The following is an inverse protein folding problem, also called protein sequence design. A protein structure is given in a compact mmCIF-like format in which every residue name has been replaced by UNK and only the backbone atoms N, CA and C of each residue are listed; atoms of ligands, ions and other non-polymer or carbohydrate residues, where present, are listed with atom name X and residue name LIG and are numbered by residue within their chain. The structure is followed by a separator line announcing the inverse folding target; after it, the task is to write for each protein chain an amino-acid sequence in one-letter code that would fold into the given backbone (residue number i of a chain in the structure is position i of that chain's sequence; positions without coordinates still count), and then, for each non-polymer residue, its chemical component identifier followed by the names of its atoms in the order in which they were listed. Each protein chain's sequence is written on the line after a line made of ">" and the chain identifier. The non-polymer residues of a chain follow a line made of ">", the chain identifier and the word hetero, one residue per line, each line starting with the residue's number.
data_IF_038349636383
#
_entry.id   IF_038349636383
#
_cell.length_a   1.000
_cell.length_b   1.000
_cell.length_c   1.000
_cell.angle_alpha   90.00
_cell.angle_beta   90.00
_cell.angle_gamma   90.00
#
_symmetry.space_group_name_H-M   'P 1'
#
loop_
_entity.id
_entity.type
_entity.pdbx_description
1 polymer ?
#
# COMPACT_ATOMS: atom_id res chain seq x y z
N UNK A 1 23.47 -2.76 -8.68
CA UNK A 1 23.64 -2.07 -7.87
C UNK A 1 22.84 -0.91 -7.63
N UNK A 2 21.64 -0.70 -6.89
CA UNK A 2 20.86 1.04 -6.86
C UNK A 2 20.87 1.05 -5.27
N UNK A 3 21.44 2.09 -4.93
CA UNK A 3 21.09 2.84 -3.83
C UNK A 3 20.54 4.03 -3.62
N UNK A 4 19.81 4.39 -2.30
CA UNK A 4 18.81 5.48 -2.52
C UNK A 4 18.28 5.65 -1.06
N UNK A 5 17.23 6.42 -1.05
CA UNK A 5 16.41 6.11 0.69
C UNK A 5 15.23 7.64 0.39
N UNK A 6 14.77 7.60 1.32
CA UNK A 6 14.05 8.81 1.51
C UNK A 6 14.65 10.14 2.85
N UNK A 7 14.72 11.09 2.78
CA UNK A 7 14.92 11.94 3.87
C UNK A 7 13.99 12.81 4.19
N UNK A 8 12.57 13.16 5.18
CA UNK A 8 11.47 13.40 4.97
C UNK A 8 11.48 13.99 6.33
N UNK A 9 10.42 15.53 6.39
CA UNK A 9 10.23 15.89 7.44
C UNK A 9 9.35 15.28 8.82
N UNK A 10 8.86 13.89 8.25
CA UNK A 10 8.52 12.89 8.92
C UNK A 10 8.99 11.98 9.68
N UNK A 11 9.03 10.97 10.47
CA UNK A 11 9.88 10.00 11.01
C UNK A 11 9.32 9.02 9.88
N UNK A 12 9.41 8.88 8.97
CA UNK A 12 9.64 8.01 7.56
C UNK A 12 10.68 8.09 6.57
N UNK A 13 11.83 8.47 7.51
CA UNK A 13 13.00 8.28 6.54
C UNK A 13 13.55 6.86 6.56
N UNK A 14 13.93 6.79 5.29
CA UNK A 14 14.72 5.49 5.41
C UNK A 14 15.95 5.34 4.19
N UNK A 15 16.66 4.18 4.53
CA UNK A 15 17.87 4.03 3.46
C UNK A 15 17.45 2.24 2.57
N UNK A 16 17.47 2.78 1.50
CA UNK A 16 17.46 1.59 0.66
C UNK A 16 18.86 1.13 -0.26
N UNK A 17 18.43 -0.37 -0.20
CA UNK A 17 20.22 -0.84 -0.72
C UNK A 17 19.32 -2.01 -1.63
N UNK A 18 19.40 -1.75 -3.33
CA UNK A 18 19.27 -3.11 -4.24
C UNK A 18 19.91 -3.54 -4.80
N UNK A 19 20.19 -5.13 -4.60
CA UNK A 19 21.18 -5.89 -5.95
C UNK A 19 20.83 -6.14 -6.72
N UNK A 20 20.71 -5.89 -7.89
CA UNK A 20 20.77 -6.89 -9.13
C UNK A 20 21.46 -7.90 -9.82
N UNK A 21 21.16 -9.02 -9.98
CA UNK A 21 22.39 -9.51 -10.89
C UNK A 21 21.20 -10.21 -12.14
N UNK A 22 22.27 -10.35 -13.07
CA UNK A 22 21.69 -10.95 -14.56
C UNK A 22 22.46 -12.23 -15.17
N UNK A 23 22.07 -13.32 -15.39
CA UNK A 23 22.85 -14.75 -15.66
C UNK A 23 21.78 -14.62 -16.99
N UNK A 24 22.58 -14.48 -18.39
CA UNK A 24 22.30 -15.10 -19.61
C UNK A 24 22.57 -16.36 -20.12
N UNK A 25 22.38 -17.18 -19.60
CA UNK A 25 22.44 -18.56 -20.16
C UNK A 25 21.10 -19.13 -20.84
N UNK A 26 20.69 -20.83 -20.79
CA UNK A 26 19.65 -20.92 -21.10
C UNK A 26 18.33 -20.51 -20.86
N UNK A 27 18.56 -20.72 -19.38
CA UNK A 27 17.16 -19.26 -19.25
C UNK A 27 17.82 -18.25 -18.64
N UNK A 28 17.29 -17.04 -19.00
CA UNK A 28 17.34 -15.76 -18.76
C UNK A 28 17.15 -15.33 -17.08
N UNK A 29 18.15 -15.65 -16.43
CA UNK A 29 17.88 -15.15 -14.93
C UNK A 29 18.10 -14.10 -14.10
N UNK A 30 17.00 -13.21 -13.38
CA UNK A 30 17.05 -11.73 -12.96
C UNK A 30 16.77 -12.54 -11.72
N UNK A 31 18.05 -12.19 -11.03
CA UNK A 31 18.02 -11.74 -9.31
C UNK A 31 17.84 -10.83 -8.82
N UNK A 32 17.03 -10.58 -8.01
CA UNK A 32 16.55 -8.91 -7.27
C UNK A 32 16.63 -9.12 -5.80
N UNK A 33 17.83 -8.43 -4.96
CA UNK A 33 17.69 -8.57 -3.48
C UNK A 33 17.39 -6.98 -3.15
N UNK A 34 16.34 -6.38 -2.22
CA UNK A 34 15.98 -5.45 -1.84
C UNK A 34 16.42 -5.46 -0.20
N UNK A 35 17.00 -4.13 0.04
CA UNK A 35 16.41 -4.00 1.52
C UNK A 35 16.29 -2.28 1.69
N UNK A 36 15.37 -2.23 2.90
CA UNK A 36 15.12 -0.98 3.18
C UNK A 36 15.12 -1.06 4.86
N UNK A 37 15.88 -0.03 5.24
CA UNK A 37 15.76 0.11 6.62
C UNK A 37 15.53 1.85 6.85
N UNK A 38 15.19 1.62 8.12
CA UNK A 38 14.12 3.52 8.82
C UNK A 38 13.93 2.68 10.37
N UNK A 39 13.10 3.81 10.95
CA UNK A 39 12.52 3.94 12.21
C UNK A 39 10.66 3.47 11.68
N UNK A 40 10.28 4.15 10.80
CA UNK A 40 8.68 3.60 10.04
C UNK A 40 8.64 2.61 9.77
N UNK A 41 9.44 2.50 8.80
CA UNK A 41 9.53 1.37 7.78
C UNK A 41 11.07 0.27 7.70
N UNK A 42 10.72 -1.29 7.65
CA UNK A 42 11.83 -2.02 7.52
C UNK A 42 11.87 -3.13 6.50
N UNK A 43 12.37 -3.52 5.40
CA UNK A 43 11.78 -4.31 4.41
C UNK A 43 13.34 -5.38 3.88
N UNK A 44 13.03 -6.22 4.09
CA UNK A 44 13.81 -7.03 2.93
C UNK A 44 13.40 -8.16 1.45
N UNK A 45 13.56 -7.76 0.74
CA UNK A 45 13.13 -8.78 -0.06
C UNK A 45 14.22 -9.18 -0.99
N UNK A 46 13.29 -10.54 -1.67
CA UNK A 46 14.67 -11.46 -2.60
C UNK A 46 13.28 -11.79 -3.48
N UNK A 47 14.02 -11.37 -4.61
CA UNK A 47 12.81 -12.41 -5.74
C UNK A 47 13.87 -12.77 -6.76
N UNK A 48 14.00 -14.28 -7.92
CA UNK A 48 14.75 -15.07 -8.85
C UNK A 48 13.74 -15.21 -9.78
N UNK A 49 13.82 -14.27 -10.96
CA UNK A 49 13.20 -14.53 -12.21
C UNK A 49 13.56 -15.01 -13.19
N UNK A 50 13.25 -16.43 -13.63
CA UNK A 50 13.62 -17.51 -14.82
C UNK A 50 12.75 -17.35 -15.98
N UNK A 51 13.09 -16.64 -16.95
CA UNK A 51 12.74 -16.18 -18.11
C UNK A 51 12.56 -18.05 -18.92
N UNK A 52 11.83 -18.46 -19.56
CA UNK A 52 11.82 -19.48 -20.63
C UNK A 52 11.41 -19.15 -21.94
N UNK A 53 12.65 -18.48 -22.66
CA UNK A 53 11.83 -18.25 -23.73
C UNK A 53 11.63 -18.97 -25.42
N UNK A 54 12.25 -20.12 -24.61
CA UNK A 54 11.86 -21.17 -25.72
C UNK A 54 10.80 -22.10 -24.96
N UNK A 55 10.10 -22.56 -24.19
CA UNK A 55 9.18 -22.86 -23.53
C UNK A 55 8.06 -22.15 -23.71
N UNK A 56 7.55 -21.72 -24.66
CA UNK A 56 6.09 -21.05 -24.47
C UNK A 56 6.28 -19.37 -23.76
N UNK A 57 7.41 -18.84 -23.74
CA UNK A 57 7.96 -17.43 -23.39
C UNK A 57 7.12 -16.92 -21.71
N UNK A 58 7.48 -17.95 -21.24
CA UNK A 58 6.60 -17.61 -19.57
C UNK A 58 8.18 -17.19 -18.68
N UNK A 59 7.86 -16.98 -17.73
CA UNK A 59 8.33 -16.68 -16.06
C UNK A 59 7.82 -16.99 -15.09
N UNK A 60 9.19 -18.06 -14.44
CA UNK A 60 9.14 -18.23 -13.22
C UNK A 60 9.60 -17.13 -12.27
N UNK A 61 8.57 -16.75 -10.99
CA UNK A 61 9.30 -15.68 -10.25
C UNK A 61 9.25 -16.15 -8.84
N UNK A 62 10.01 -16.99 -8.15
CA UNK A 62 10.02 -17.08 -6.52
C UNK A 62 10.20 -15.93 -6.17
N UNK A 63 9.09 -15.51 -4.68
CA UNK A 63 9.83 -14.31 -3.99
C UNK A 63 9.49 -14.68 -2.46
N UNK A 64 10.37 -14.09 -1.67
CA UNK A 64 10.39 -14.06 -0.34
C UNK A 64 10.31 -12.64 0.32
N UNK A 65 9.68 -12.19 0.62
CA UNK A 65 9.23 -10.63 1.61
C UNK A 65 9.31 -10.92 3.02
N UNK A 66 9.98 -9.91 3.67
CA UNK A 66 9.86 -9.19 5.00
C UNK A 66 9.45 -7.69 4.88
N UNK A 67 8.22 -7.59 5.58
CA UNK A 67 7.88 -5.95 5.57
C UNK A 67 7.93 -5.77 7.17
N UNK A 68 8.04 -4.28 7.96
CA UNK A 68 8.41 -4.49 9.22
C UNK A 68 7.53 -2.90 9.02
N UNK A 69 6.41 -2.24 9.39
CA UNK A 69 5.85 -1.12 9.57
C UNK A 69 5.29 -0.71 10.86
N UNK A 70 6.10 0.57 11.17
CA UNK A 70 6.08 0.89 12.77
C UNK A 70 5.20 2.42 12.62
N UNK A 71 3.53 2.29 13.51
CA UNK A 71 2.77 3.50 12.83
C UNK A 71 3.30 4.21 14.40
N UNK A 72 3.85 3.87 15.24
CA UNK A 72 4.14 4.29 16.86
C UNK A 72 5.11 6.02 16.53
N UNK A 73 5.91 5.87 15.71
CA UNK A 73 6.53 7.28 15.24
C UNK A 73 6.60 8.14 14.60
N UNK A 74 4.81 8.36 13.94
CA UNK A 74 5.04 8.92 13.00
C UNK A 74 4.26 10.44 13.31
N UNK A 75 5.12 11.58 13.91
CA UNK A 75 4.53 12.05 14.13
C UNK A 75 4.65 13.49 13.65
N UNK A 76 3.31 14.37 13.12
CA UNK A 76 3.34 15.17 12.68
C UNK A 76 4.05 16.77 13.45
N UNK A 77 4.22 17.17 12.69
CA UNK A 77 5.12 18.60 13.13
C UNK A 77 4.20 19.57 13.51
N UNK A 78 3.32 19.62 12.86
CA UNK A 78 1.74 20.51 12.47
C UNK A 78 0.68 20.34 13.81
N UNK A 79 0.45 19.11 13.87
CA UNK A 79 -0.45 18.76 14.86
C UNK A 79 -0.01 17.93 15.93
N UNK A 80 0.34 18.00 16.73
CA UNK A 80 0.48 17.52 18.54
C UNK A 80 -0.42 16.70 18.88
N UNK A 81 -2.09 17.28 18.33
CA UNK A 81 -3.39 16.87 18.96
C UNK A 81 -3.82 15.69 18.74
N UNK A 82 -3.46 14.77 17.78
CA UNK A 82 -3.56 13.58 17.31
C UNK A 82 -3.60 12.44 18.32
N UNK A 83 -4.59 11.62 18.49
CA UNK A 83 -4.50 10.38 19.15
C UNK A 83 -3.19 9.73 18.71
N UNK A 84 -2.77 8.61 19.54
CA UNK A 84 -0.89 8.74 19.36
C UNK A 84 -1.61 7.15 18.21
N UNK A 85 -1.37 6.79 16.82
CA UNK A 85 -1.73 5.79 16.47
C UNK A 85 -0.54 4.85 17.00
N UNK A 86 -1.20 3.58 17.14
CA UNK A 86 -0.44 2.26 17.83
C UNK A 86 -0.57 1.19 16.98
N UNK A 87 -0.05 1.01 15.96
CA UNK A 87 0.40 -0.08 14.96
C UNK A 87 1.81 -0.59 14.84
N UNK A 88 1.84 -1.70 15.18
CA UNK A 88 3.07 -2.63 14.57
C UNK A 88 2.71 -3.84 13.77
N UNK A 89 3.20 -3.97 12.34
CA UNK A 89 2.74 -4.75 11.48
C UNK A 89 4.15 -5.45 11.06
N UNK A 90 4.07 -6.93 11.10
CA UNK A 90 5.06 -7.46 10.58
C UNK A 90 4.84 -8.34 9.46
N UNK A 91 5.15 -8.28 8.13
CA UNK A 91 4.46 -8.68 7.30
C UNK A 91 5.34 -9.72 6.87
N UNK A 92 5.31 -10.79 6.52
CA UNK A 92 5.73 -11.99 5.70
C UNK A 92 4.76 -12.64 4.76
N UNK A 93 5.84 -12.84 3.14
CA UNK A 93 5.58 -13.40 2.29
C UNK A 93 6.01 -14.27 1.55
N UNK A 94 6.14 -15.52 1.20
CA UNK A 94 6.81 -16.38 0.33
C UNK A 94 5.76 -16.89 -0.21
N UNK A 95 6.07 -16.60 -2.00
CA UNK A 95 5.49 -16.50 -3.21
C UNK A 95 6.21 -17.45 -4.27
N UNK A 96 5.21 -18.04 -4.68
CA UNK A 96 5.66 -17.84 -6.54
C UNK A 96 4.49 -17.31 -7.68
N UNK A 97 4.95 -16.38 -8.44
CA UNK A 97 4.54 -15.78 -9.99
C UNK A 97 5.14 -16.56 -11.16
N UNK A 98 4.10 -17.06 -11.48
CA UNK A 98 4.33 -17.26 -12.95
C UNK A 98 3.54 -16.16 -14.06
N UNK A 99 4.32 -15.98 -15.01
CA UNK A 99 3.93 -14.92 -15.97
C UNK A 99 3.67 -15.33 -17.45
N UNK A 100 2.96 -14.72 -18.24
CA UNK A 100 3.39 -14.98 -19.47
C UNK A 100 3.21 -13.17 -20.44
N UNK A 101 3.49 -12.95 -21.58
CA UNK A 101 3.57 -11.62 -22.32
C UNK A 101 1.93 -12.35 -23.05
N UNK A 102 1.09 -11.37 -22.72
CA UNK A 102 -0.68 -11.73 -23.72
C UNK A 102 -0.40 -10.77 -24.84
N UNK A 103 0.66 -9.75 -24.88
CA UNK A 103 1.02 -8.95 -25.90
C UNK A 103 2.01 -7.85 -25.59
N UNK A 104 2.51 -7.20 -26.28
CA UNK A 104 3.94 -6.60 -26.38
C UNK A 104 4.46 -5.58 -25.26
N UNK A 105 3.39 -5.56 -24.16
CA UNK A 105 3.87 -4.58 -22.85
C UNK A 105 2.55 -4.91 -21.62
N UNK A 106 1.71 -6.20 -22.30
CA UNK A 106 0.54 -6.64 -21.28
C UNK A 106 1.39 -8.12 -20.63
N UNK A 107 1.39 -8.29 -19.34
CA UNK A 107 1.47 -9.07 -18.95
C UNK A 107 0.56 -10.17 -17.99
N UNK A 108 -0.29 -11.46 -18.09
CA UNK A 108 -0.69 -12.07 -17.45
C UNK A 108 0.07 -12.86 -16.34
N UNK A 109 -0.55 -13.42 -15.05
CA UNK A 109 0.40 -13.77 -14.45
C UNK A 109 -0.70 -14.41 -13.16
N UNK A 110 -0.37 -15.61 -12.75
CA UNK A 110 -0.75 -16.60 -11.65
C UNK A 110 0.13 -16.22 -10.55
N UNK A 111 -0.38 -16.30 -9.06
CA UNK A 111 0.33 -15.88 -8.01
C UNK A 111 -0.40 -17.08 -6.44
N UNK A 112 0.65 -17.85 -6.67
CA UNK A 112 0.47 -18.20 -4.97
C UNK A 112 2.02 -18.17 -4.09
N UNK A 113 0.83 -17.43 -2.41
CA UNK A 113 1.64 -17.10 -1.41
C UNK A 113 1.37 -17.53 -0.06
N UNK A 114 2.49 -18.21 0.63
CA UNK A 114 2.09 -18.31 2.36
C UNK A 114 2.45 -16.99 2.43
N UNK A 115 1.52 -16.37 3.55
CA UNK A 115 1.66 -15.48 4.02
C UNK A 115 1.36 -15.88 6.01
N UNK A 116 1.99 -14.51 6.52
CA UNK A 116 2.14 -13.92 8.21
C UNK A 116 2.10 -12.62 8.09
N UNK A 117 1.10 -12.36 8.79
CA UNK A 117 0.59 -11.14 8.98
C UNK A 117 0.63 -11.11 10.53
N UNK A 118 1.21 -10.28 11.08
CA UNK A 118 1.28 -9.95 12.67
C UNK A 118 0.88 -8.58 12.73
N UNK A 119 -0.26 -8.18 13.52
CA UNK A 119 0.01 -6.66 13.80
C UNK A 119 -0.19 -6.57 15.27
N UNK A 120 0.10 -6.08 15.84
CA UNK A 120 -0.28 -5.21 17.51
C UNK A 120 -0.26 -3.87 17.40
N UNK A 121 -1.50 -3.66 17.73
CA UNK A 121 -2.12 -2.46 18.24
C UNK A 121 -3.02 -2.65 19.23
N UNK A 122 -3.68 -0.52 19.75
CA UNK A 122 -4.43 -0.30 20.50
C UNK A 122 -5.15 0.48 19.85
N UNK A 123 -6.52 0.60 20.47
CA UNK A 123 -7.62 1.37 20.00
C UNK A 123 -7.99 1.87 21.15
N UNK A 124 -7.19 2.96 21.60
CA UNK A 124 -7.19 3.76 22.71
C UNK A 124 -6.44 5.56 22.72
N UNK A 125 -7.63 6.50 23.04
CA UNK A 125 -6.90 7.68 23.06
C UNK A 125 -5.60 8.38 23.02
N UNK A 126 -5.88 7.50 24.83
CA UNK A 126 -4.44 7.72 25.77
C UNK A 126 -3.88 6.26 25.86
N UNK A 127 -2.61 6.44 25.70
CA UNK A 127 -1.76 5.41 26.04
C UNK A 127 -1.37 5.58 27.24
N UNK A 128 -1.33 4.31 28.56
CA UNK A 128 -0.73 4.05 29.84
C UNK A 128 0.41 3.16 29.49
N UNK A 129 1.71 3.48 30.00
CA UNK A 129 2.38 2.16 30.27
C UNK A 129 1.95 1.00 30.72
N UNK A 130 1.42 0.64 31.33
CA UNK A 130 0.94 -0.30 31.77
C UNK A 130 0.31 -0.87 30.75
N UNK A 131 -0.53 -0.61 29.51
CA UNK A 131 -1.28 -1.09 28.48
C UNK A 131 -0.70 -2.23 27.67
N UNK A 132 -1.36 -3.14 27.42
CA UNK A 132 -0.56 -4.37 26.34
C UNK A 132 -1.79 -4.20 25.00
N UNK A 133 -1.17 -4.32 24.26
CA UNK A 133 -1.32 -4.51 23.02
C UNK A 133 -2.22 -5.90 22.42
N UNK A 134 -3.62 -5.60 21.64
CA UNK A 134 -4.11 -6.29 20.98
C UNK A 134 -3.09 -7.03 19.95
N UNK A 135 -3.47 -8.62 19.91
CA UNK A 135 -2.33 -9.11 19.07
C UNK A 135 -3.11 -9.85 17.82
N UNK A 136 -3.33 -9.68 16.64
CA UNK A 136 -3.81 -10.05 15.41
C UNK A 136 -2.94 -10.76 14.07
N UNK A 137 -2.93 -12.34 14.75
CA UNK A 137 -2.05 -12.79 13.52
C UNK A 137 -3.02 -13.51 12.61
N UNK A 138 -2.61 -13.51 11.16
CA UNK A 138 -3.11 -13.75 9.59
C UNK A 138 -2.21 -15.12 8.98
N UNK A 139 -2.34 -16.23 9.47
CA UNK A 139 -1.44 -16.94 8.56
C UNK A 139 -2.13 -18.07 7.71
N UNK A 140 -1.72 -17.86 6.44
CA UNK A 140 -2.52 -19.25 5.54
C UNK A 140 -2.03 -18.81 3.60
N UNK A 141 -2.76 -19.33 3.24
CA UNK A 141 -2.38 -19.01 1.70
C UNK A 141 -3.35 -17.89 0.80
N UNK A 142 -2.82 -17.26 0.42
CA UNK A 142 -3.34 -16.74 -1.10
C UNK A 142 -3.21 -17.12 -2.76
N UNK A 143 -3.76 -16.83 -3.59
CA UNK A 143 -3.99 -17.81 -4.89
C UNK A 143 -4.59 -16.54 -5.08
N UNK A 144 -3.53 -15.77 -6.67
CA UNK A 144 -4.03 -14.56 -7.25
C UNK A 144 -3.71 -15.15 -8.72
N UNK A 145 -4.90 -14.56 -9.38
CA UNK A 145 -4.86 -14.36 -10.96
C UNK A 145 -4.68 -12.57 -11.15
N UNK A 146 -4.15 -12.36 -12.22
CA UNK A 146 -4.01 -10.91 -13.13
C UNK A 146 -3.32 -10.78 -14.52
N UNK A 147 -3.92 -9.48 -14.71
CA UNK A 147 -3.22 -8.35 -15.47
C UNK A 147 -2.57 -7.32 -15.34
N UNK A 148 -1.53 -6.60 -15.93
CA UNK A 148 -0.64 -5.67 -15.60
C UNK A 148 0.10 -5.16 -16.87
N UNK A 149 -0.26 -4.02 -17.18
CA UNK A 149 0.76 -3.02 -18.33
C UNK A 149 0.91 -1.99 -17.40
N UNK A 150 1.95 -1.55 -18.02
CA UNK A 150 2.92 -0.15 -17.22
C UNK A 150 3.57 0.97 -18.66
N UNK A 151 3.48 1.89 -18.94
CA UNK A 151 4.31 2.64 -19.89
C UNK A 151 4.75 4.09 -19.36
N UNK A 152 4.33 4.18 -17.85
CA UNK A 152 4.26 5.46 -17.27
C UNK A 152 6.26 5.39 -17.00
N UNK A 153 6.27 7.38 -17.29
CA UNK A 153 7.82 7.25 -17.69
C UNK A 153 8.81 7.92 -16.56
N UNK A 154 7.92 7.46 -15.13
CA UNK A 154 8.63 7.86 -13.52
C UNK A 154 7.70 6.52 -13.17
N UNK A 155 8.33 6.04 -12.21
CA UNK A 155 8.17 5.28 -10.97
C UNK A 155 7.17 6.07 -9.73
N UNK A 156 7.46 6.97 -9.31
CA UNK A 156 7.37 8.16 -8.81
C UNK A 156 7.10 9.64 -9.11
N UNK A 157 5.74 10.45 -9.35
CA UNK A 157 5.76 11.71 -10.18
C UNK A 157 5.40 11.01 -11.73
N UNK A 158 4.94 10.34 -12.05
CA UNK A 158 4.52 9.97 -13.49
C UNK A 158 3.92 11.68 -14.19
N UNK A 159 4.33 11.82 -15.35
CA UNK A 159 3.63 13.42 -15.78
C UNK A 159 3.48 12.82 -17.29
N UNK A 160 3.29 11.34 -17.89
CA UNK A 160 3.22 10.73 -19.30
C UNK A 160 3.35 9.02 -19.04
N UNK A 161 2.01 8.76 -19.61
CA UNK A 161 2.04 7.05 -20.36
C UNK A 161 0.96 6.84 -19.25
N UNK A 162 0.23 5.55 -19.28
CA UNK A 162 -0.69 4.95 -19.05
C UNK A 162 -0.30 3.44 -18.20
N UNK A 163 -0.96 3.46 -17.41
CA UNK A 163 -1.03 2.22 -16.34
C UNK A 163 -1.91 1.56 -16.55
N UNK A 164 -2.55 0.11 -16.34
CA UNK A 164 -3.67 -0.86 -15.89
C UNK A 164 -2.89 -2.12 -14.51
N UNK A 165 -3.48 -2.21 -13.52
CA UNK A 165 -3.46 -3.82 -13.18
C UNK A 165 -5.11 -4.06 -12.55
N UNK A 166 -5.00 -5.22 -13.03
CA UNK A 166 -6.34 -5.83 -12.84
C UNK A 166 -5.76 -7.15 -11.86
N UNK A 167 -6.40 -7.63 -10.81
CA UNK A 167 -6.14 -8.78 -10.28
C UNK A 167 -7.50 -9.55 -8.96
N UNK A 168 -7.35 -10.57 -9.55
CA UNK A 168 -8.49 -11.45 -8.11
C UNK A 168 -7.76 -12.48 -7.48
N UNK A 169 -7.83 -12.12 -5.94
CA UNK A 169 -7.10 -13.07 -5.19
C UNK A 169 -7.94 -13.82 -4.21
N UNK A 170 -7.81 -15.10 -3.96
CA UNK A 170 -8.25 -15.80 -2.86
C UNK A 170 -7.79 -15.55 -1.81
N UNK A 171 -8.46 -15.90 -0.52
CA UNK A 171 -7.37 -15.90 0.87
C UNK A 171 -8.19 -17.12 1.04
N UNK A 172 -7.23 -18.22 1.99
CA UNK A 172 -7.36 -18.94 3.26
C UNK A 172 -6.42 -18.86 4.06
N UNK A 173 -7.32 -18.26 5.16
CA UNK A 173 -6.03 -17.74 6.19
C UNK A 173 -7.02 -18.30 7.67
N UNK A 174 -5.93 -18.77 8.39
CA UNK A 174 -6.14 -18.33 10.47
C UNK A 174 -5.80 -17.03 10.54
N UNK A 175 -6.95 -17.07 11.48
CA UNK A 175 -6.56 -15.62 12.22
C UNK A 175 -6.65 -15.99 14.01
N UNK A 176 -5.95 -16.07 14.34
CA UNK A 176 -5.15 -15.80 15.94
C UNK A 176 -5.43 -14.46 16.36
N UNK A 177 -6.64 -14.03 17.08
CA UNK A 177 -6.71 -12.76 18.04
C UNK A 177 -6.75 -13.38 19.47
N UNK A 178 -5.69 -12.40 20.21
CA UNK A 178 -4.93 -12.90 21.66
C UNK A 178 -5.11 -11.01 22.10
N UNK A 179 -6.28 -10.81 22.82
CA UNK A 179 -6.57 -9.37 23.39
C UNK A 179 -5.24 -8.82 24.34
N UNK A 180 -5.52 -7.80 24.25
CA UNK A 180 -4.49 -7.33 25.56
C UNK A 180 -5.49 -6.55 26.60
N UNK A 181 -5.00 -5.64 27.78
CA UNK A 181 -5.36 -5.61 28.38
C UNK A 181 -6.73 -4.35 28.48
N UNK A 182 -6.50 -3.40 26.98
CA UNK A 182 -7.31 -2.88 26.83
C UNK A 182 -8.92 -2.94 25.72
N UNK A 183 -8.72 -4.14 26.23
CA UNK A 183 -10.15 -5.19 24.83
C UNK A 183 -11.16 -5.13 25.15
N UNK A 184 -11.91 -5.08 24.85
CA UNK A 184 -13.48 -5.37 25.47
C UNK A 184 -13.94 -7.04 25.22
N UNK A 185 -12.54 -7.63 24.25
CA UNK A 185 -12.96 -8.96 23.87
C UNK A 185 -12.17 -9.65 25.02
N UNK A 186 -12.59 -10.43 25.95
CA UNK A 186 -12.18 -11.04 27.63
C UNK A 186 -10.93 -12.60 26.78
N UNK A 187 -11.21 -12.84 25.91
CA UNK A 187 -11.11 -14.33 25.17
C UNK A 187 -10.08 -14.53 24.41
N UNK A 188 -9.22 -14.76 23.74
CA UNK A 188 -8.40 -15.48 22.66
C UNK A 188 -9.30 -16.21 21.63
N UNK A 189 -9.42 -15.93 20.52
CA UNK A 189 -9.91 -16.62 19.25
C UNK A 189 -9.06 -16.87 18.48
N UNK A 190 -9.92 -18.31 17.90
CA UNK A 190 -8.88 -18.80 16.73
C UNK A 190 -9.94 -19.18 15.56
N UNK A 191 -10.42 -18.75 14.10
CA UNK A 191 -11.00 -18.49 13.39
C UNK A 191 -10.58 -18.89 11.64
N UNK A 192 -11.14 -19.47 10.89
CA UNK A 192 -10.78 -19.81 9.69
C UNK A 192 -11.48 -19.09 9.14
N UNK A 193 -10.44 -17.81 7.93
CA UNK A 193 -11.44 -17.12 7.26
C UNK A 193 -10.67 -17.39 5.63
N UNK A 194 -12.13 -17.03 5.15
CA UNK A 194 -11.63 -17.60 3.66
C UNK A 194 -12.82 -16.39 2.92
N UNK A 195 -11.84 -16.08 1.49
CA UNK A 195 -12.52 -15.06 1.25
C UNK A 195 -11.86 -14.38 -0.58
N UNK A 196 -12.75 -13.64 -1.48
CA UNK A 196 -12.02 -13.21 -2.41
C UNK A 196 -12.00 -11.90 -2.48
N UNK A 197 -11.18 -11.06 -3.52
CA UNK A 197 -10.76 -9.93 -3.48
C UNK A 197 -10.38 -9.70 -5.07
N UNK A 198 -10.93 -8.92 -5.88
CA UNK A 198 -11.05 -8.56 -6.91
C UNK A 198 -10.45 -6.74 -7.04
N UNK A 199 -9.43 -6.68 -7.51
CA UNK A 199 -9.08 -4.97 -7.64
C UNK A 199 -8.61 -4.61 -9.13
N UNK A 200 -8.88 -3.41 -9.90
CA UNK A 200 -9.01 -2.69 -10.82
C UNK A 200 -8.13 -1.61 -10.75
N UNK A 201 -7.25 -1.19 -11.38
CA UNK A 201 -6.35 0.03 -11.14
C UNK A 201 -6.30 0.80 -12.65
N UNK A 202 -6.82 1.54 -13.23
CA UNK A 202 -6.43 2.26 -14.16
C UNK A 202 -5.74 3.84 -14.01
N UNK A 203 -4.57 3.97 -14.75
CA UNK A 203 -4.11 5.07 -14.58
C UNK A 203 -3.69 5.66 -16.29
N UNK A 204 -3.71 7.21 -16.57
CA UNK A 204 -3.15 7.57 -17.86
C UNK A 204 -3.00 8.70 -17.64
N UNK A 205 -2.39 9.63 -18.44
CA UNK A 205 -2.15 10.66 -18.49
C UNK A 205 -1.55 11.56 -19.96
N UNK A 206 -2.21 12.92 -20.44
CA UNK A 206 -2.19 13.41 -21.56
C UNK A 206 -1.00 14.76 -21.33
N UNK A 207 -0.24 14.31 -22.01
CA UNK A 207 1.00 15.69 -22.08
C UNK A 207 0.33 16.39 -23.01
N UNK A 208 0.27 17.68 -23.71
CA UNK A 208 0.51 19.00 -24.01
C UNK A 208 1.41 19.74 -23.99
N UNK A 209 2.49 19.96 -23.99
CA UNK A 209 3.34 20.77 -23.42
C UNK A 209 4.13 20.82 -22.38
N UNK A 210 3.61 22.22 -22.10
CA UNK A 210 4.21 22.11 -20.25
C UNK A 210 3.02 20.99 -19.39
N UNK A 211 2.12 21.27 -19.80
CA UNK A 211 0.70 20.77 -18.87
C UNK A 211 0.34 19.48 -19.41
N UNK A 212 0.49 18.37 -18.33
CA UNK A 212 0.02 17.04 -18.63
C UNK A 212 -1.48 16.98 -17.56
N UNK A 213 -2.77 16.66 -17.93
CA UNK A 213 -3.60 16.16 -17.74
C UNK A 213 -3.65 14.65 -17.09
N UNK A 214 -4.12 13.98 -16.48
CA UNK A 214 -4.18 12.80 -15.58
C UNK A 214 -5.60 11.95 -15.30
N UNK A 215 -5.75 11.18 -15.02
CA UNK A 215 -6.43 10.88 -14.11
C UNK A 215 -6.13 9.14 -13.96
N UNK A 216 -6.79 8.47 -12.18
CA UNK A 216 -6.72 7.71 -11.63
C UNK A 216 -8.22 7.01 -11.04
N UNK A 217 -8.12 5.94 -11.21
CA UNK A 217 -9.58 4.67 -11.31
C UNK A 217 -9.09 3.83 -10.63
N UNK A 218 -9.83 3.61 -9.59
CA UNK A 218 -9.74 2.22 -8.45
C UNK A 218 -10.69 1.81 -7.99
N UNK A 219 -10.86 0.37 -8.16
CA UNK A 219 -12.16 -0.11 -7.83
C UNK A 219 -11.83 -1.33 -7.05
N UNK A 220 -12.73 -1.93 -6.26
CA UNK A 220 -12.67 -2.99 -5.39
C UNK A 220 -13.69 -3.48 -4.78
N UNK A 221 -13.90 -4.75 -5.44
CA UNK A 221 -15.14 -5.98 -4.65
C UNK A 221 -13.92 -6.97 -3.62
N UNK A 222 -14.79 -7.43 -2.72
CA UNK A 222 -14.41 -8.11 -1.70
C UNK A 222 -15.39 -8.47 -0.85
N UNK A 223 -15.33 -9.68 -0.43
CA UNK A 223 -16.24 -10.61 0.76
C UNK A 223 -15.21 -10.85 1.67
N UNK A 224 -14.24 -10.51 2.39
CA UNK A 224 -13.81 -10.30 3.28
C UNK A 224 -15.07 -10.37 4.66
N UNK A 225 -14.62 -10.83 5.26
CA UNK A 225 -15.21 -11.08 6.98
C UNK A 225 -14.54 -9.98 7.80
N UNK A 226 -15.03 -9.40 8.74
CA UNK A 226 -14.44 -8.98 9.59
C UNK A 226 -14.50 -10.19 10.48
N UNK A 227 -12.67 -9.28 11.35
CA UNK A 227 -12.17 -9.96 12.48
C UNK A 227 -12.71 -9.77 13.81
N UNK A 228 -11.77 -10.61 14.57
CA UNK A 228 -12.29 -10.66 16.24
C UNK A 228 -12.74 -9.22 17.02
N UNK A 229 -12.09 -8.10 16.09
CA UNK A 229 -12.42 -6.80 16.80
C UNK A 229 -12.32 -5.48 15.77
N UNK A 230 -13.11 -4.39 15.65
CA UNK A 230 -12.97 -3.26 14.97
C UNK A 230 -11.82 -2.55 14.10
N UNK A 231 -10.33 -2.60 15.39
CA UNK A 231 -9.28 -2.35 14.88
C UNK A 231 -8.85 -3.32 13.54
N UNK A 232 -8.36 -4.51 14.26
CA UNK A 232 -7.83 -5.91 13.50
C UNK A 232 -8.65 -5.59 12.21
N UNK A 233 -9.99 -5.46 12.26
CA UNK A 233 -10.90 -5.85 10.62
C UNK A 233 -10.49 -4.36 10.02
N UNK A 234 -10.23 -2.91 10.40
CA UNK A 234 -10.15 -1.93 9.25
C UNK A 234 -8.60 -1.74 9.18
N UNK A 235 -7.89 -2.48 9.81
CA UNK A 235 -6.43 -1.75 9.27
C UNK A 235 -5.98 -2.94 8.50
N UNK A 236 -6.85 -4.13 8.19
CA UNK A 236 -6.61 -5.06 7.28
C UNK A 236 -7.76 -5.28 6.14
N UNK A 237 -8.62 -4.30 6.44
CA UNK A 237 -9.54 -3.99 5.01
C UNK A 237 -8.75 -3.49 3.90
N UNK A 238 -9.23 -3.82 2.40
CA UNK A 238 -8.76 -2.65 1.42
C UNK A 238 -8.51 -1.30 1.32
N UNK A 239 -7.67 -0.80 1.60
CA UNK A 239 -7.57 0.60 1.30
C UNK A 239 -7.15 1.58 0.34
N UNK A 240 -7.53 2.93 -0.05
CA UNK A 240 -7.16 3.46 -1.20
C UNK A 240 -6.37 4.49 -0.57
N UNK A 241 -5.23 4.54 -1.65
CA UNK A 241 -4.00 5.50 -1.07
C UNK A 241 -3.43 6.55 -2.29
N UNK A 242 -4.36 7.37 -2.09
CA UNK A 242 -4.30 8.54 -3.57
C UNK A 242 -2.89 9.10 -3.74
N UNK A 243 -2.45 9.59 -2.39
CA UNK A 243 -1.30 10.41 -2.37
C UNK A 243 0.21 10.03 -1.77
N UNK A 244 1.19 10.27 -2.54
CA UNK A 244 2.62 9.52 -1.77
C UNK A 244 2.63 8.94 -0.26
N UNK A 245 1.66 9.78 0.77
CA UNK A 245 2.55 9.55 1.90
C UNK A 245 1.06 8.62 2.53
N UNK A 246 0.14 8.84 1.36
CA UNK A 246 -0.75 8.22 2.37
C UNK A 246 -0.85 6.54 3.04
N UNK A 247 0.32 5.58 2.96
CA UNK A 247 0.68 4.17 3.27
C UNK A 247 1.60 4.61 4.67
N UNK A 248 2.07 6.11 5.02
CA UNK A 248 2.56 6.16 6.11
C UNK A 248 1.73 6.76 7.61
N UNK A 249 0.61 6.94 7.01
CA UNK A 249 -1.05 7.37 7.84
C UNK A 249 -2.27 6.17 7.53
N UNK A 250 -2.19 6.00 9.18
CA UNK A 250 -3.57 5.14 9.06
C UNK A 250 -5.32 6.00 8.67
N UNK A 251 -5.31 6.03 7.42
CA UNK A 251 -6.24 6.85 6.99
C UNK A 251 -7.58 6.15 6.94
N UNK A 252 -8.57 5.81 8.01
CA UNK A 252 -9.45 4.60 8.94
C UNK A 252 -10.75 4.60 7.68
N UNK A 253 -10.84 6.07 7.55
CA UNK A 253 -12.04 6.36 5.91
C UNK A 253 -11.89 6.24 5.38
N UNK A 254 -10.80 5.95 4.51
CA UNK A 254 -9.97 5.77 3.07
C UNK A 254 -9.78 3.92 2.88
N UNK A 255 -10.75 3.00 4.06
CA UNK A 255 -10.47 1.60 4.13
C UNK A 255 -12.02 0.93 3.58
N UNK A 256 -12.40 0.00 2.89
CA UNK A 256 -13.61 -0.54 2.99
C UNK A 256 -13.61 -1.75 1.64
N UNK A 257 -14.19 -2.94 2.27
CA UNK A 257 -14.35 -3.88 1.60
C UNK A 257 -14.81 -4.01 0.18
N UNK A 258 -15.68 -3.12 -0.16
CA UNK A 258 -16.06 -2.68 -1.49
C UNK A 258 -16.21 -1.24 -1.39
N UNK A 259 -15.69 -0.40 -2.82
CA UNK A 259 -15.31 0.64 -3.04
C UNK A 259 -15.43 0.90 -4.75
N UNK A 260 -15.20 2.20 -5.19
CA UNK A 260 -14.58 3.11 -5.89
C UNK A 260 -14.41 4.09 -5.31
N UNK A 261 -13.05 4.92 -6.56
CA UNK A 261 -11.90 5.74 -5.94
C UNK A 261 -11.79 6.13 -7.35
N UNK A 262 -11.64 7.63 -7.68
CA UNK A 262 -11.06 8.34 -8.50
C UNK A 262 -10.74 9.38 -8.20
N UNK A 263 -9.16 9.59 -9.35
CA UNK A 263 -8.17 11.20 -9.07
C UNK A 263 -8.17 11.73 -10.13
N UNK A 264 -8.05 12.98 -10.29
CA UNK A 264 -7.68 14.31 -11.29
C UNK A 264 -6.62 14.60 -11.13
N UNK A 265 -5.56 14.39 -12.39
CA UNK A 265 -3.56 14.61 -11.17
C UNK A 265 -3.91 15.90 -12.68
N UNK A 266 -3.12 17.25 -12.16
CA UNK A 266 -2.33 18.43 -12.92
C UNK A 266 -1.39 18.27 -12.69
N UNK A 267 -0.02 18.38 -13.52
CA UNK A 267 1.05 18.16 -13.69
C UNK A 267 1.75 19.76 -14.92
N UNK A 268 2.21 20.38 -14.50
CA UNK A 268 2.54 21.87 -15.12
C UNK A 268 4.20 21.68 -14.83
N UNK A 269 5.26 21.62 -16.03
CA UNK A 269 6.05 21.17 -15.78
C UNK A 269 7.19 23.09 -16.20
N UNK A 270 7.17 23.56 -15.15
CA UNK A 270 7.88 25.05 -14.91
C UNK A 270 9.09 24.73 -15.76
N UNK A 271 9.91 24.18 -14.92
CA UNK A 271 11.34 23.98 -15.81
C UNK A 271 11.47 22.26 -16.57
N UNK A 272 12.59 21.93 -17.15
CA UNK A 272 12.87 20.70 -17.48
C UNK A 272 12.66 19.74 -16.58
N UNK A 273 13.19 20.09 -15.41
CA UNK A 273 13.20 19.37 -14.01
C UNK A 273 12.33 19.33 -12.62
N UNK A 274 11.14 20.35 -12.77
CA UNK A 274 10.88 21.02 -11.90
C UNK A 274 9.04 21.25 -12.21
N UNK A 275 8.33 20.08 -11.99
CA UNK A 275 7.17 20.55 -11.65
C UNK A 275 6.12 20.72 -10.58
N UNK A 276 5.23 21.11 -11.17
CA UNK A 276 3.76 21.66 -10.04
C UNK A 276 2.77 20.97 -9.97
N UNK A 277 2.40 19.77 -9.17
CA UNK A 277 1.33 19.38 -9.87
C UNK A 277 0.13 19.70 -8.28
N UNK A 278 -1.54 19.61 -8.81
CA UNK A 278 -2.35 19.39 -8.32
C UNK A 278 -3.25 18.39 -8.67
N UNK A 279 -3.44 17.46 -7.36
CA UNK A 279 -4.08 16.26 -7.69
C UNK A 279 -5.36 16.73 -6.44
N UNK A 280 -6.26 15.91 -6.92
CA UNK A 280 -7.69 15.84 -5.83
C UNK A 280 -8.25 14.41 -6.27
N UNK A 281 -8.77 13.90 -5.54
CA UNK A 281 -9.48 12.28 -4.61
C UNK A 281 -10.75 12.40 -4.56
N UNK A 282 -11.26 11.28 -4.67
CA UNK A 282 -12.52 11.06 -4.29
C UNK A 282 -12.38 9.01 -4.48
N UNK A 283 -13.07 9.02 -3.24
CA UNK A 283 -13.45 7.84 -2.54
C UNK A 283 -14.90 7.29 -2.07
N UNK A 284 -15.24 6.59 -2.70
CA UNK A 284 -16.83 5.81 -2.30
C UNK A 284 -16.86 4.31 -1.93
N UNK A 285 -17.07 4.63 -0.46
CA UNK A 285 -17.09 2.91 -0.20
C UNK A 285 -18.59 2.19 -0.28
N UNK A 286 -19.10 1.42 -0.59
CA UNK A 286 -20.24 0.96 -0.36
C UNK A 286 -20.70 0.48 0.89
N UNK A 287 -20.07 0.18 1.38
CA UNK A 287 -20.12 -0.09 3.13
C UNK A 287 -19.26 0.61 3.89
N UNK A 288 -19.20 1.14 5.43
CA UNK A 288 -18.29 1.55 6.05
C UNK A 288 -18.26 0.61 7.01
N UNK A 289 -17.48 0.45 7.53
CA UNK A 289 -16.90 -0.15 8.85
C UNK A 289 -17.00 0.52 9.64
N UNK A 290 -17.72 0.32 11.03
CA UNK A 290 -17.91 0.95 12.19
C UNK A 290 -17.87 0.27 13.28
N UNK A 291 -17.64 0.23 15.04
CA UNK A 291 -17.38 -0.08 15.91
C UNK A 291 -18.22 0.11 16.61
N UNK A 292 -18.69 -1.17 17.36
CA UNK A 292 -19.96 -1.32 18.27
C UNK A 292 -19.63 -0.81 19.65
N UNK A 293 -20.01 -1.00 20.45
CA UNK A 293 -19.81 -0.77 21.88
C UNK A 293 -19.06 -1.54 22.50
N UNK A 294 -18.88 -2.70 22.10
CA UNK A 294 -17.82 -4.21 22.18
C UNK A 294 -17.29 -4.27 21.83
N UNK A 295 -16.57 -3.15 20.57
CA UNK A 295 -15.17 -3.16 20.03
C UNK A 295 -15.45 -3.83 18.77
N UNK A 296 -16.35 -5.00 18.26
CA UNK A 296 -16.89 -5.46 17.16
C UNK A 296 -16.73 -4.72 15.85
N UNK A 297 -16.35 -5.13 14.76
CA UNK A 297 -16.77 -4.67 13.25
C UNK A 297 -18.31 -4.31 12.89
N UNK A 298 -18.73 -3.62 13.20
CA UNK A 298 -20.21 -3.52 12.06
C UNK A 298 -20.00 -3.25 10.65
N UNK A 299 -20.06 -4.01 9.98
CA UNK A 299 -20.70 -3.51 8.33
C UNK A 299 -22.13 -2.81 7.46
N UNK A 300 -21.95 -1.83 7.60
CA UNK A 300 -23.03 -0.84 6.99
C UNK A 300 -23.35 -0.45 5.98
N UNK A 301 -24.24 -0.76 4.96
CA UNK A 301 -24.31 -0.23 3.65
C UNK A 301 -24.28 1.44 3.86
N UNK A 302 -23.57 1.98 3.05
CA UNK A 302 -23.44 3.10 2.62
C UNK A 302 -23.47 4.16 0.96
N UNK A 303 -24.03 4.33 0.76
CA UNK A 303 -24.82 4.75 -0.50
C UNK A 303 -24.55 6.39 -0.74
N UNK A 304 -24.50 7.02 -0.07
CA UNK A 304 -24.51 8.43 0.20
C UNK A 304 -23.14 9.07 0.41
N UNK A 305 -22.27 8.31 1.40
CA UNK A 305 -20.86 8.92 2.05
C UNK A 305 -19.59 8.76 1.14
N UNK A 306 -19.05 10.19 0.57
CA UNK A 306 -17.96 10.19 0.27
C UNK A 306 -16.82 11.01 0.83
N UNK A 307 -15.40 10.69 0.60
CA UNK A 307 -14.12 11.02 1.32
C UNK A 307 -13.19 11.71 0.10
N UNK A 308 -12.86 12.56 0.57
CA UNK A 308 -12.08 13.62 -0.31
C UNK A 308 -10.43 13.37 0.29
N UNK A 309 -9.53 13.49 -1.08
CA UNK A 309 -8.08 13.66 -0.46
C UNK A 309 -7.61 14.74 -1.78
N UNK A 310 -6.87 15.95 -1.46
CA UNK A 310 -5.98 16.66 -2.27
C UNK A 310 -4.34 16.85 -2.16
N UNK A 311 -3.59 17.25 -2.80
CA UNK A 311 -2.32 17.45 -3.11
C UNK A 311 -2.27 18.49 -3.65
N UNK A 312 -1.40 20.05 -3.28
CA UNK A 312 -0.56 20.67 -3.78
C UNK A 312 0.81 20.32 -3.42
N UNK A 313 1.59 20.12 -4.55
CA UNK A 313 3.08 19.44 -4.53
C UNK A 313 4.21 20.56 -5.86
N UNK A 314 5.26 20.84 -4.97
CA UNK A 314 6.00 20.95 -6.16
C UNK A 314 7.56 19.71 -6.01
N UNK A 315 7.52 19.64 -6.87
CA UNK A 315 8.56 18.41 -7.11
C UNK A 315 9.68 18.58 -8.44
N UNK A 316 11.00 18.87 -7.59
CA UNK A 316 12.43 19.26 -8.43
C UNK A 316 13.04 17.15 -9.17
N UNK A 317 12.80 17.29 -10.22
CA UNK A 317 13.50 15.79 -10.32
C UNK A 317 14.83 15.82 -10.74
N UNK A 318 15.52 15.15 -9.66
CA UNK A 318 17.25 15.34 -9.44
C UNK A 318 17.74 13.81 -9.97
N UNK A 319 19.03 13.32 -9.95
CA UNK A 319 20.06 12.17 -10.25
C UNK A 319 19.60 11.79 -9.17
N UNK A 320 19.65 12.03 -7.69
CA UNK A 320 19.55 11.41 -6.59
C UNK A 320 17.60 11.02 -6.08
N UNK A 321 17.06 11.66 -7.13
CA UNK A 321 15.56 11.25 -6.73
C UNK A 321 15.02 12.41 -7.07
N UNK A 322 13.34 12.34 -6.43
CA UNK A 322 12.73 13.59 -6.32
C UNK A 322 12.65 14.35 -5.11
N UNK A 323 12.93 15.41 -4.93
CA UNK A 323 12.81 16.46 -4.14
C UNK A 323 11.81 16.82 -3.93
N UNK A 324 10.71 16.73 -3.20
CA UNK A 324 9.23 17.33 -2.92
C UNK A 324 8.77 18.01 -1.81
N UNK A 325 8.11 19.12 -1.65
CA UNK A 325 7.55 20.03 -0.97
C UNK A 325 5.98 19.65 -1.50
N UNK A 326 5.07 19.24 -0.65
CA UNK A 326 3.82 18.34 -0.74
C UNK A 326 2.91 19.05 0.45
N UNK A 327 1.53 19.75 -0.09
CA UNK A 327 0.39 19.99 1.47
C UNK A 327 -0.22 19.46 1.00
N UNK A 328 -1.07 17.81 1.52
CA UNK A 328 -1.58 17.26 1.35
C UNK A 328 -3.28 17.51 1.97
N UNK A 329 -4.21 17.03 2.19
CA UNK A 329 -5.30 17.12 2.24
C UNK A 329 -5.93 15.91 2.57
N UNK A 330 -6.31 15.37 3.63
CA UNK A 330 -7.28 14.18 4.01
C UNK A 330 -8.79 14.59 4.22
N UNK A 331 -9.79 14.16 3.95
CA UNK A 331 -11.17 14.14 4.89
C UNK A 331 -10.85 13.04 5.97
N UNK A 332 -10.34 13.20 6.98
CA UNK A 332 -9.89 12.31 7.42
C UNK A 332 -9.94 13.45 9.47
N UNK A 333 -10.95 13.08 10.17
CA UNK A 333 -10.99 14.18 11.52
C UNK A 333 -9.74 13.83 12.06
N UNK A 334 -8.59 13.29 11.95
CA UNK A 334 -7.65 13.13 13.01
C UNK A 334 -6.38 13.66 12.24
N UNK A 335 -6.61 14.20 10.64
CA UNK A 335 -5.42 14.24 9.64
C UNK A 335 -5.98 15.29 8.93
N UNK A 336 -6.63 16.30 9.03
CA UNK A 336 -6.52 16.71 7.27
C UNK A 336 -5.80 17.74 6.75
N UNK A 337 -4.86 18.26 7.44
CA UNK A 337 -4.20 18.93 6.91
C UNK A 337 -2.58 18.49 7.15
N UNK A 338 -1.77 18.30 6.22
CA UNK A 338 -0.18 17.87 6.50
C UNK A 338 0.88 18.24 5.46
N UNK A 339 2.06 18.31 5.79
CA UNK A 339 2.88 18.67 5.10
C UNK A 339 4.21 18.11 4.87
N UNK A 340 4.49 17.85 3.78
CA UNK A 340 5.74 16.70 3.97
C UNK A 340 6.61 17.56 2.66
N UNK A 341 7.85 17.61 3.28
CA UNK A 341 9.51 17.61 2.62
C UNK A 341 10.19 16.13 2.49
N UNK A 342 10.52 15.89 1.25
CA UNK A 342 11.39 14.65 1.08
C UNK A 342 12.11 14.86 0.27
N UNK A 343 13.56 14.11 0.18
CA UNK A 343 14.40 14.13 -0.95
C UNK A 343 14.41 12.47 -1.12
N UNK A 344 14.48 12.12 -2.07
CA UNK A 344 14.38 10.64 -2.77
C UNK A 344 13.15 9.87 -2.59
N UNK A 345 13.05 8.72 -3.20
CA UNK A 345 11.54 7.52 -3.24
C UNK A 345 10.89 7.51 -2.38
N UNK A 346 9.94 7.69 -1.70
CA UNK A 346 9.13 6.80 -0.75
C UNK A 346 8.75 6.09 -1.63
N UNK A 347 9.34 4.83 -1.07
CA UNK A 347 8.45 3.37 -1.92
C UNK A 347 8.56 2.41 -0.85
N UNK A 348 7.41 1.82 -0.70
CA UNK A 348 6.98 1.19 0.39
C UNK A 348 6.69 -0.48 -0.48
N UNK A 349 7.07 -1.51 -0.18
CA UNK A 349 6.18 -2.92 -0.60
C UNK A 349 4.71 -2.84 -0.12
N UNK A 350 3.93 -3.62 -1.35
CA UNK A 350 2.63 -4.08 -0.73
C UNK A 350 2.87 -4.78 0.32
N UNK A 351 1.80 -4.85 1.16
CA UNK A 351 1.57 -5.57 2.44
C UNK A 351 0.92 -7.09 1.49
N UNK A 352 1.15 -8.12 2.41
CA UNK A 352 0.60 -9.43 1.72
C UNK A 352 -0.94 -9.56 1.63
N UNK A 353 -1.76 -8.85 2.15
CA UNK A 353 -3.32 -8.88 1.58
C UNK A 353 -3.43 -7.92 0.33
N UNK A 354 -2.60 -7.01 0.09
CA UNK A 354 -2.34 -6.27 -1.39
C UNK A 354 -2.04 -7.44 -2.42
#
# INVERSE_FOLDING_TARGET
>A
MDFGGVIATRSISNIYLGLNYYSFRKALTHAEVNFATGDFYKSAQIKVRFDFPYLGQFYLEPEATFNNWNYLHVDDIIDKRIPPTVLDRVDRKYGLNIGVPVARQIKAFLQGAYIVNNDQYIDKDVLVSSDTLDQLKLTGFRFGAGASFSSMNRKQYPSQGKAFNISANYFSLQEDFVPGNTSMNAAPSSNNRTWLQAKVTLEQYFKKGIYSSGYLLEGVLSNQPTFSNYYGTIINAPGFYPLQDSRTILLKKFRAFNYVAGGWRNVFSIRKNLDFRLEAYAFKPFQTISQDDKQHALVEEQIKQFYFAGMADLVMHSTIGPISLSLNYYDDPNRQLSVLLHVGFLLFNKTSLE
#
